data_IF_922579492784
#
_entry.id   IF_922579492784
#
_cell.length_a   1.000
_cell.length_b   1.000
_cell.length_c   1.000
_cell.angle_alpha   90.00
_cell.angle_beta   90.00
_cell.angle_gamma   90.00
#
_symmetry.space_group_name_H-M   'P 1'
#
loop_
_entity.id
_entity.type
_entity.pdbx_description
1 polymer ?
#
# COMPACT_ATOMS: atom_id res chain seq x y z
N UNK A 1 28.02 -3.48 -8.59
CA UNK A 1 26.62 -2.81 -8.20
C UNK A 1 26.29 -1.93 -6.77
N UNK A 2 25.96 -0.56 -6.94
CA UNK A 2 26.37 0.70 -5.88
C UNK A 2 24.35 0.85 -5.55
N UNK A 3 24.19 0.38 -4.52
CA UNK A 3 22.85 0.20 -4.19
C UNK A 3 22.71 1.59 -2.85
N UNK A 4 22.00 2.38 -3.05
CA UNK A 4 21.84 4.02 -1.91
C UNK A 4 21.26 3.32 -1.01
N UNK A 5 21.57 3.00 0.54
CA UNK A 5 20.75 2.93 1.79
C UNK A 5 19.80 3.49 2.11
N UNK A 6 19.75 4.78 1.82
CA UNK A 6 19.31 5.83 1.69
C UNK A 6 17.74 5.83 0.86
N UNK A 7 17.55 4.92 0.11
CA UNK A 7 16.81 4.83 -1.15
C UNK A 7 16.17 3.70 -1.29
N UNK A 8 16.80 2.75 -0.24
CA UNK A 8 16.40 1.56 -0.15
C UNK A 8 15.76 0.66 1.45
N UNK A 9 14.49 0.48 0.92
CA UNK A 9 13.54 0.07 1.76
C UNK A 9 13.25 -1.50 2.19
N UNK A 10 13.00 -1.99 3.10
CA UNK A 10 13.04 -3.90 2.76
C UNK A 10 11.85 -4.44 3.44
N UNK A 11 11.34 -5.10 3.01
CA UNK A 11 9.99 -5.94 3.46
C UNK A 11 10.04 -7.29 3.94
N UNK A 12 9.72 -7.37 4.91
CA UNK A 12 9.51 -9.01 5.42
C UNK A 12 8.39 -9.38 5.05
N UNK A 13 7.70 -10.96 4.60
CA UNK A 13 6.41 -11.27 4.58
C UNK A 13 6.53 -12.54 5.13
N UNK A 14 5.74 -12.67 6.34
CA UNK A 14 5.75 -13.62 7.27
C UNK A 14 6.69 -14.42 7.90
N UNK A 15 6.83 -12.96 8.73
CA UNK A 15 8.56 -13.21 9.67
C UNK A 15 7.38 -14.13 11.10
N UNK A 16 8.30 -15.19 11.16
CA UNK A 16 8.24 -15.82 11.99
C UNK A 16 9.47 -15.24 12.93
N UNK A 17 8.56 -14.80 14.37
CA UNK A 17 9.45 -14.18 15.66
C UNK A 17 11.07 -14.39 15.09
N UNK A 18 11.28 -13.14 15.21
CA UNK A 18 13.11 -12.88 15.50
C UNK A 18 13.37 -12.42 13.86
N UNK A 19 13.09 -11.77 13.09
CA UNK A 19 13.64 -10.95 11.67
C UNK A 19 14.96 -9.97 12.33
N UNK A 20 16.20 -10.08 12.15
CA UNK A 20 17.34 -9.86 11.95
C UNK A 20 17.20 -8.76 11.39
N UNK A 21 18.06 -7.39 11.52
CA UNK A 21 18.69 -5.91 10.61
C UNK A 21 18.80 -6.34 9.51
N UNK A 22 18.21 -5.78 8.62
CA UNK A 22 18.98 -5.84 7.13
C UNK A 22 19.98 -4.94 7.24
N UNK A 23 21.25 -5.09 6.91
CA UNK A 23 22.56 -3.93 6.93
C UNK A 23 22.64 -4.12 5.34
N UNK A 24 22.70 -2.89 4.22
CA UNK A 24 23.64 -2.89 3.48
C UNK A 24 24.61 -1.75 3.37
N UNK A 25 25.48 -2.20 3.17
CA UNK A 25 26.97 -1.25 3.20
C UNK A 25 26.91 -0.78 4.49
N UNK A 26 27.03 -1.50 4.99
CA UNK A 26 26.87 -0.86 6.90
C UNK A 26 25.71 -0.32 7.66
N UNK A 27 25.20 0.48 6.64
CA UNK A 27 23.96 1.72 7.16
C UNK A 27 22.29 0.60 7.26
N UNK A 28 22.09 0.37 8.44
CA UNK A 28 20.63 -0.17 8.88
C UNK A 28 19.32 0.33 7.50
N UNK A 29 19.15 -0.88 6.64
CA UNK A 29 18.07 -0.53 5.96
C UNK A 29 16.77 -0.37 6.33
N UNK A 30 15.63 0.54 6.08
CA UNK A 30 14.48 0.57 6.84
C UNK A 30 13.07 -0.62 6.75
N UNK A 31 12.80 -0.99 7.60
CA UNK A 31 11.66 -2.49 7.61
C UNK A 31 10.49 -1.57 7.56
N UNK A 32 9.94 -1.87 6.68
CA UNK A 32 9.12 -1.39 5.82
C UNK A 32 7.93 -2.65 6.32
N UNK A 33 6.21 -2.33 6.74
CA UNK A 33 5.28 -3.46 6.45
C UNK A 33 4.16 -3.28 5.45
N UNK A 34 4.14 -1.85 4.91
CA UNK A 34 3.64 -1.62 3.73
C UNK A 34 4.61 -1.40 2.27
N UNK A 35 4.63 -1.78 1.23
CA UNK A 35 4.88 -1.23 0.46
C UNK A 35 4.59 -1.26 -0.62
N UNK A 36 4.62 0.14 -1.83
CA UNK A 36 3.53 0.41 -2.63
C UNK A 36 5.03 -0.11 -4.21
N UNK A 37 4.07 -0.80 -4.54
CA UNK A 37 4.93 -1.38 -5.93
C UNK A 37 4.02 -1.30 -7.01
N UNK A 38 4.25 -0.22 -8.04
CA UNK A 38 3.53 -0.21 -9.59
C UNK A 38 2.20 0.32 -9.03
N UNK A 39 1.86 1.35 -8.00
CA UNK A 39 0.62 1.28 -8.02
C UNK A 39 -0.05 0.34 -6.87
N UNK A 40 0.20 -0.88 -6.69
CA UNK A 40 -0.58 -1.78 -5.58
C UNK A 40 0.30 -1.82 -4.43
N UNK A 41 -0.40 -1.49 -3.53
CA UNK A 41 0.32 -1.59 -1.92
C UNK A 41 0.24 -2.98 -1.49
N UNK A 42 1.25 -4.12 -1.27
CA UNK A 42 1.59 -4.89 -0.34
C UNK A 42 2.11 -5.34 1.07
N UNK A 43 1.30 -5.90 1.83
CA UNK A 43 1.44 -5.78 3.09
C UNK A 43 2.07 -6.75 3.30
N UNK A 44 2.88 -6.95 5.04
CA UNK A 44 3.50 -7.84 5.11
C UNK A 44 3.38 -8.93 5.87
N UNK A 45 2.06 -9.22 6.15
CA UNK A 45 0.59 -10.36 6.27
C UNK A 45 0.58 -11.27 5.13
N UNK A 46 1.07 -10.96 3.82
CA UNK A 46 0.61 -11.19 2.47
C UNK A 46 -0.74 -11.10 2.03
N UNK A 47 -1.59 -9.97 3.25
CA UNK A 47 -3.40 -9.39 3.12
C UNK A 47 -3.07 -8.69 2.25
N UNK A 48 -3.77 -8.71 0.93
CA UNK A 48 -4.41 -7.45 0.37
C UNK A 48 -5.81 -6.62 0.87
N UNK A 49 -6.16 -7.39 1.91
CA UNK A 49 -7.13 -6.64 2.19
C UNK A 49 -7.33 -5.04 2.60
N UNK A 50 -6.24 -4.54 2.88
CA UNK A 50 -6.26 -3.33 2.55
C UNK A 50 -6.47 -2.39 1.59
N UNK A 51 -6.02 -2.87 0.89
CA UNK A 51 -5.98 -1.92 -0.53
C UNK A 51 -7.36 -2.82 -1.22
N UNK A 52 -8.09 -3.99 -0.95
CA UNK A 52 -9.16 -4.16 -1.46
C UNK A 52 -10.30 -3.01 -0.56
N UNK A 53 -9.84 -2.70 0.12
CA UNK A 53 -11.08 -1.87 0.85
C UNK A 53 -10.70 -0.50 0.54
N UNK A 54 -9.97 -0.19 0.39
CA UNK A 54 -9.28 0.86 -0.20
C UNK A 54 -9.97 1.26 -1.84
N UNK A 55 -9.95 0.31 -2.60
CA UNK A 55 -10.36 0.19 -3.95
C UNK A 55 -12.13 0.01 -3.76
N UNK A 56 -12.71 -0.38 -3.07
CA UNK A 56 -14.48 -0.74 -2.85
C UNK A 56 -14.67 1.03 -1.68
N UNK A 57 -14.04 1.10 -1.61
CA UNK A 57 -14.06 2.60 -0.85
C UNK A 57 -14.64 3.82 -1.97
N UNK A 58 -13.19 4.12 -2.60
CA UNK A 58 -13.02 4.84 -3.66
C UNK A 58 -14.16 4.32 -4.79
N UNK A 59 -14.47 3.47 -5.21
CA UNK A 59 -15.78 3.11 -5.91
C UNK A 59 -16.91 2.97 -5.76
N UNK A 60 -17.69 3.37 -4.14
CA UNK A 60 -18.76 3.76 -2.89
C UNK A 60 -18.80 5.17 -3.43
N UNK A 61 -17.73 5.69 -3.13
CA UNK A 61 -17.61 7.02 -2.78
C UNK A 61 -18.06 7.81 -4.65
N UNK A 62 -17.26 7.25 -5.87
CA UNK A 62 -17.67 7.61 -7.22
C UNK A 62 -19.33 7.29 -7.15
N UNK A 63 -19.59 6.44 -7.19
CA UNK A 63 -20.91 5.97 -6.96
C UNK A 63 -22.14 7.02 -6.19
N UNK A 64 -21.61 7.26 -5.33
CA UNK A 64 -22.01 8.09 -4.48
C UNK A 64 -22.53 9.73 -5.17
N UNK A 65 -21.72 10.07 -5.72
CA UNK A 65 -21.28 11.07 -6.51
C UNK A 65 -22.02 11.58 -7.53
N UNK A 66 -21.51 10.56 -8.46
CA UNK A 66 -22.69 9.88 -9.53
C UNK A 66 -24.11 9.85 -9.86
N UNK A 67 -24.77 9.15 -8.52
CA UNK A 67 -25.98 8.86 -8.25
C UNK A 67 -26.52 10.50 -7.80
N UNK A 68 -25.81 11.15 -7.06
CA UNK A 68 -26.53 12.72 -6.44
C UNK A 68 -26.42 13.18 -7.55
N UNK A 69 -25.42 13.24 -8.96
CA UNK A 69 -25.63 14.16 -9.80
C UNK A 69 -26.63 13.87 -11.07
N UNK A 70 -26.72 12.24 -10.56
CA UNK A 70 -28.08 11.84 -11.62
C UNK A 70 -29.51 12.59 -11.23
N UNK A 71 -29.77 12.29 -9.70
CA UNK A 71 -30.40 12.94 -8.89
C UNK A 71 -30.97 14.41 -8.77
N UNK A 72 -29.89 15.35 -9.74
CA UNK A 72 -29.79 16.92 -9.18
C UNK A 72 -30.48 17.03 -11.02
N UNK A 73 -29.90 16.30 -12.05
CA UNK A 73 -30.37 16.57 -13.03
C UNK A 73 -31.73 15.87 -13.42
N UNK A 74 -32.44 15.12 -12.74
CA UNK A 74 -34.13 14.94 -12.62
C UNK A 74 -34.96 15.76 -12.23
N UNK A 75 -34.34 16.83 -11.80
CA UNK A 75 -35.43 18.02 -11.11
C UNK A 75 -35.36 19.19 -11.51
N UNK A 76 -35.50 19.25 -12.84
CA UNK A 76 -36.36 20.32 -14.19
C UNK A 76 -37.33 20.07 -14.94
#
# INVERSE_FOLDING_TARGET
MKVSGSKTEYMCVNEREGSGTVRLQGEEVKKVQEFKYLGSTVQSNGECGKEVKKRVQAVHSSWQIIFMSLRTRGSL
#
